data_IF_713097384206
#
_entry.id   IF_713097384206
#
_cell.length_a   1.000
_cell.length_b   1.000
_cell.length_c   1.000
_cell.angle_alpha   90.00
_cell.angle_beta   90.00
_cell.angle_gamma   90.00
#
_symmetry.space_group_name_H-M   'P 1'
#
loop_
_entity.id
_entity.type
_entity.pdbx_description
1 polymer ?
#
# COMPACT_ATOMS: atom_id res chain seq x y z
N UNK A 1 31.76 -11.66 14.27
CA UNK A 1 31.31 -10.22 13.54
C UNK A 1 31.03 -9.09 14.80
N UNK A 2 31.83 -7.91 14.73
CA UNK A 2 31.53 -6.93 15.25
C UNK A 2 30.20 -6.90 15.33
N UNK A 3 29.61 -6.03 16.86
CA UNK A 3 28.21 -5.38 16.75
C UNK A 3 28.16 -4.69 15.77
N UNK A 4 28.62 -3.65 15.27
CA UNK A 4 28.33 -2.65 14.36
C UNK A 4 27.92 -3.49 12.73
N UNK A 5 28.81 -4.70 12.85
CA UNK A 5 28.51 -5.86 11.69
C UNK A 5 27.28 -5.98 11.65
N UNK A 6 27.20 -6.57 13.02
CA UNK A 6 25.54 -7.27 13.01
C UNK A 6 24.37 -6.36 13.09
N UNK A 7 24.29 -5.24 13.33
CA UNK A 7 23.86 -4.38 13.26
C UNK A 7 23.07 -3.83 11.93
N UNK A 8 24.19 -3.91 11.00
CA UNK A 8 24.21 -3.83 9.85
C UNK A 8 23.79 -5.05 8.62
N UNK A 9 24.06 -5.79 9.80
CA UNK A 9 23.54 -7.19 8.73
C UNK A 9 21.95 -7.30 8.91
N UNK A 10 21.69 -7.39 10.20
CA UNK A 10 19.77 -7.40 10.73
C UNK A 10 18.91 -5.89 9.96
N UNK A 11 19.78 -4.80 9.51
CA UNK A 11 19.12 -4.01 8.72
C UNK A 11 19.33 -4.48 7.05
N UNK A 12 19.76 -5.02 6.63
CA UNK A 12 19.57 -5.15 5.30
C UNK A 12 18.70 -6.42 5.11
N UNK A 13 18.73 -7.36 6.51
CA UNK A 13 17.79 -7.99 6.25
C UNK A 13 16.08 -7.52 6.42
N UNK A 14 15.97 -6.53 7.40
CA UNK A 14 14.75 -5.71 7.49
C UNK A 14 14.55 -5.30 5.77
N UNK A 15 14.99 -4.41 5.75
CA UNK A 15 15.35 -3.79 4.11
C UNK A 15 14.85 -4.39 2.89
N UNK A 16 14.74 -5.29 3.44
CA UNK A 16 15.12 -6.57 1.83
C UNK A 16 13.40 -7.19 2.61
N UNK A 17 13.06 -7.40 3.55
CA UNK A 17 11.74 -8.03 4.02
C UNK A 17 10.96 -6.53 3.78
N UNK A 18 10.88 -5.40 4.11
CA UNK A 18 10.00 -4.13 4.03
C UNK A 18 9.93 -4.23 2.32
N UNK A 19 10.89 -4.14 2.19
CA UNK A 19 10.98 -4.21 0.33
C UNK A 19 10.03 -5.29 -0.22
N UNK A 20 10.06 -6.02 -0.02
CA UNK A 20 9.54 -7.69 -0.15
C UNK A 20 7.82 -7.87 0.08
N UNK A 21 7.53 -6.59 0.96
CA UNK A 21 6.05 -6.50 1.29
C UNK A 21 5.46 -4.99 0.54
N UNK A 22 6.37 -4.17 0.05
CA UNK A 22 5.75 -3.48 -1.46
C UNK A 22 5.61 -3.81 -2.69
N UNK A 23 6.64 -4.69 -2.76
CA UNK A 23 7.54 -5.18 -4.23
C UNK A 23 7.09 -7.09 -3.85
N UNK A 24 5.96 -7.44 -4.12
CA UNK A 24 5.44 -8.97 -4.25
C UNK A 24 6.28 -9.68 -5.16
N UNK A 25 7.05 -9.03 -6.56
CA UNK A 25 7.66 -9.11 -7.46
C UNK A 25 9.04 -8.66 -7.20
N UNK A 26 10.01 -9.42 -6.96
CA UNK A 26 11.42 -8.89 -7.24
C UNK A 26 12.17 -9.42 -8.07
N UNK A 27 12.69 -8.60 -9.01
CA UNK A 27 13.88 -9.12 -10.33
C UNK A 27 14.73 -8.17 -10.57
N UNK A 28 16.26 -8.64 -11.08
CA UNK A 28 17.11 -7.44 -11.43
C UNK A 28 16.51 -6.66 -12.29
N UNK A 29 15.55 -6.75 -13.53
CA UNK A 29 15.54 -5.69 -14.08
C UNK A 29 14.17 -4.80 -13.87
N UNK A 30 13.47 -5.15 -12.58
CA UNK A 30 13.19 -4.15 -11.50
C UNK A 30 13.84 -3.78 -11.13
N UNK A 31 14.43 -3.95 -10.08
CA UNK A 31 14.86 -3.46 -8.67
C UNK A 31 16.27 -4.08 -8.41
N UNK A 32 17.12 -3.77 -9.28
CA UNK A 32 18.48 -4.85 -9.10
C UNK A 32 19.00 -4.72 -7.23
N UNK A 33 18.69 -3.35 -6.68
CA UNK A 33 19.59 -3.24 -5.44
C UNK A 33 18.97 -3.99 -4.52
N UNK A 34 17.56 -4.08 -4.49
CA UNK A 34 16.45 -4.87 -3.80
C UNK A 34 16.52 -6.38 -4.32
N UNK A 35 16.67 -6.97 -5.46
CA UNK A 35 16.92 -8.43 -5.66
C UNK A 35 18.17 -8.69 -5.09
N UNK A 36 19.32 -7.97 -4.68
CA UNK A 36 20.72 -8.35 -4.48
C UNK A 36 20.41 -8.50 -3.10
N UNK A 37 19.77 -7.83 -2.07
CA UNK A 37 19.39 -7.87 -1.14
C UNK A 37 18.58 -9.17 -0.67
N UNK A 38 17.30 -9.62 -1.33
CA UNK A 38 16.63 -10.56 -0.91
C UNK A 38 17.07 -11.80 -1.64
N UNK A 39 18.07 -11.64 -2.49
CA UNK A 39 18.87 -13.28 -2.55
C UNK A 39 19.97 -13.47 -1.73
N UNK A 40 20.27 -12.88 -0.95
CA UNK A 40 21.47 -12.64 0.16
C UNK A 40 21.02 -13.05 0.81
N UNK A 41 19.56 -13.02 1.33
CA UNK A 41 19.14 -13.30 2.31
C UNK A 41 18.01 -13.95 2.91
N UNK A 42 17.43 -14.75 1.46
CA UNK A 42 16.43 -15.30 1.05
C UNK A 42 16.04 -16.50 2.12
N UNK A 43 17.05 -17.22 2.93
CA UNK A 43 16.82 -18.25 3.72
C UNK A 43 16.13 -17.53 4.77
N UNK A 44 16.46 -16.56 5.64
CA UNK A 44 15.58 -15.95 6.52
C UNK A 44 14.58 -15.27 6.31
N UNK A 45 14.64 -14.51 4.72
CA UNK A 45 12.77 -13.97 4.58
C UNK A 45 12.42 -15.36 4.36
N UNK A 46 12.50 -15.91 3.77
CA UNK A 46 11.52 -17.21 4.16
C UNK A 46 10.96 -17.72 5.21
N UNK A 47 11.53 -17.85 6.27
CA UNK A 47 11.59 -17.86 7.58
C UNK A 47 10.71 -17.04 8.12
N UNK A 48 11.03 -15.73 7.91
CA UNK A 48 9.75 -14.39 8.41
C UNK A 48 8.62 -14.40 7.33
N UNK A 49 8.65 -15.03 6.15
CA UNK A 49 7.49 -14.90 5.52
C UNK A 49 6.58 -16.13 5.74
N UNK A 50 7.13 -17.47 5.99
CA UNK A 50 6.41 -18.21 7.20
C UNK A 50 5.69 -18.43 7.94
N UNK A 51 6.37 -17.42 9.07
CA UNK A 51 5.59 -16.58 10.31
C UNK A 51 4.38 -15.98 10.10
N UNK A 52 4.38 -15.09 8.72
CA UNK A 52 3.08 -14.47 8.47
C UNK A 52 2.17 -15.26 7.48
N UNK A 53 2.45 -16.80 7.23
CA UNK A 53 1.38 -17.52 6.59
C UNK A 53 1.84 -17.36 5.26
N UNK A 54 2.56 -16.76 4.74
CA UNK A 54 3.18 -16.71 3.23
C UNK A 54 4.47 -17.67 2.85
N UNK A 55 4.13 -17.50 1.22
CA UNK A 55 5.64 -18.50 0.84
C UNK A 55 6.55 -17.39 0.17
N UNK A 56 7.82 -17.39 0.09
CA UNK A 56 8.58 -16.94 -0.76
C UNK A 56 8.68 -17.62 -1.63
N UNK A 57 8.53 -17.96 -2.62
CA UNK A 57 8.47 -18.44 -4.21
C UNK A 57 9.47 -18.21 -4.94
N UNK A 58 10.89 -18.86 -6.12
CA UNK A 58 11.72 -18.42 -6.12
C UNK A 58 12.05 -19.16 -7.66
N UNK A 59 12.16 -18.58 -9.01
CA UNK A 59 12.36 -19.76 -9.83
C UNK A 59 13.54 -18.81 -10.39
N UNK A 60 14.59 -19.01 -11.06
CA UNK A 60 16.10 -18.52 -11.79
C UNK A 60 16.87 -16.92 -10.98
N UNK A 61 16.22 -15.67 -11.51
CA UNK A 61 16.19 -14.40 -11.45
C UNK A 61 15.19 -13.72 -10.69
N UNK A 62 13.66 -14.41 -10.13
CA UNK A 62 12.56 -13.88 -9.68
C UNK A 62 12.18 -14.18 -8.48
N UNK A 63 12.59 -13.27 -7.32
CA UNK A 63 11.62 -13.69 -6.25
C UNK A 63 10.67 -13.47 -5.96
N UNK A 64 9.03 -14.09 -5.77
CA UNK A 64 7.64 -13.57 -5.19
C UNK A 64 7.26 -14.38 -3.79
N UNK A 65 7.18 -13.02 -3.28
CA UNK A 65 6.10 -12.81 -2.22
C UNK A 65 4.78 -13.42 -2.01
N UNK A 66 4.26 -14.44 -2.29
CA UNK A 66 2.94 -15.21 -2.10
C UNK A 66 2.49 -14.90 -0.85
N UNK A 67 1.19 -14.08 -0.42
CA UNK A 67 0.44 -13.96 0.52
C UNK A 67 -0.51 -14.78 0.41
N UNK A 68 -0.30 -16.33 0.81
CA UNK A 68 -1.40 -16.98 0.96
C UNK A 68 -2.86 -16.92 1.41
N UNK A 69 -3.88 -16.87 1.53
CA UNK A 69 -4.99 -16.46 2.08
C UNK A 69 -5.08 -17.80 3.20
N UNK A 70 -5.34 -17.20 4.17
CA UNK A 70 -5.80 -17.85 5.25
C UNK A 70 -7.41 -17.92 5.67
N UNK A 71 -7.99 -18.65 6.21
CA UNK A 71 -9.30 -18.68 6.49
C UNK A 71 -10.28 -18.04 5.36
N UNK A 72 -10.07 -18.24 3.96
CA UNK A 72 -10.46 -17.57 2.79
C UNK A 72 -10.22 -16.11 3.50
N UNK A 73 -8.96 -15.55 4.01
CA UNK A 73 -9.07 -14.37 3.67
C UNK A 73 -7.92 -13.91 3.38
N UNK A 74 -7.87 -13.01 1.86
CA UNK A 74 -6.78 -12.28 1.04
C UNK A 74 -6.29 -11.56 1.64
N UNK A 75 -4.90 -11.13 1.47
CA UNK A 75 -4.44 -9.94 2.31
C UNK A 75 -5.48 -8.47 0.87
N UNK A 76 -5.60 -7.74 1.42
CA UNK A 76 -6.14 -6.46 1.02
C UNK A 76 -4.99 -5.43 0.31
N UNK A 77 -4.67 -5.25 -1.10
CA UNK A 77 -4.21 -4.54 -1.44
C UNK A 77 -4.23 -3.16 -1.26
N UNK A 78 -2.94 -2.60 -1.18
CA UNK A 78 -3.12 -1.13 -0.26
C UNK A 78 -3.77 -0.47 -1.51
N UNK A 79 -4.72 0.71 -0.97
CA UNK A 79 -5.31 1.06 -2.14
C UNK A 79 -6.82 1.32 -2.41
N UNK A 80 -7.02 1.60 -3.63
CA UNK A 80 -8.87 1.26 -4.15
C UNK A 80 -8.03 0.09 -5.05
N UNK A 81 -9.21 -1.25 -5.14
CA UNK A 81 -8.86 -2.39 -5.75
C UNK A 81 -9.08 -2.09 -7.51
N UNK A 82 -8.32 -2.98 -8.17
CA UNK A 82 -8.42 -2.56 -9.75
C UNK A 82 -10.13 -2.58 -9.91
N UNK A 83 -10.09 -2.14 -11.40
CA UNK A 83 -11.74 -2.59 -11.91
C UNK A 83 -11.75 -4.29 -11.68
N UNK A 84 -12.93 -4.75 -11.89
CA UNK A 84 -12.69 -6.05 -12.50
C UNK A 84 -12.65 -6.48 -14.08
N UNK A 85 -12.57 -5.52 -14.53
CA UNK A 85 -12.51 -5.79 -15.89
C UNK A 85 -10.56 -5.40 -16.33
N UNK A 86 -10.51 -4.50 -15.58
CA UNK A 86 -8.90 -4.37 -15.61
C UNK A 86 -8.13 -6.28 -15.05
N UNK A 87 -8.45 -6.60 -13.96
CA UNK A 87 -8.03 -7.94 -13.64
C UNK A 87 -8.23 -9.30 -15.03
N UNK A 88 -9.47 -9.24 -15.21
CA UNK A 88 -9.86 -10.04 -16.27
C UNK A 88 -8.81 -9.95 -17.19
N UNK A 89 -8.80 -8.70 -18.09
CA UNK A 89 -7.58 -8.11 -19.42
C UNK A 89 -5.95 -8.69 -18.58
N UNK A 90 -5.93 -8.62 -17.47
CA UNK A 90 -4.33 -9.11 -16.67
C UNK A 90 -4.45 -10.46 -16.91
N UNK A 91 -5.54 -11.21 -16.42
CA UNK A 91 -5.35 -12.63 -16.95
C UNK A 91 -5.10 -13.14 -17.90
N UNK A 92 -6.32 -12.39 -18.81
CA UNK A 92 -6.29 -12.95 -20.49
C UNK A 92 -4.88 -12.08 -21.02
N UNK A 93 -4.19 -11.71 -20.88
CA UNK A 93 -2.75 -10.68 -21.14
C UNK A 93 -1.75 -11.93 -20.61
N UNK A 94 -2.21 -12.48 -19.69
CA UNK A 94 -0.87 -13.68 -18.80
C UNK A 94 -1.55 -14.92 -19.56
N UNK A 95 -2.30 -15.42 -19.95
CA UNK A 95 -2.64 -16.67 -20.72
C UNK A 95 -1.89 -16.41 -21.88
N UNK A 96 -2.72 -15.11 -22.80
CA UNK A 96 -2.21 -14.98 -23.93
C UNK A 96 -0.15 -14.92 -24.20
N UNK A 97 0.08 -14.42 -23.00
CA UNK A 97 1.76 -14.86 -23.19
C UNK A 97 2.28 -16.05 -22.87
N UNK A 98 1.77 -16.91 -22.07
CA UNK A 98 2.19 -18.13 -21.54
C UNK A 98 2.17 -19.41 -23.34
N UNK A 99 1.04 -18.72 -23.92
CA UNK A 99 1.11 -19.44 -25.21
C UNK A 99 1.88 -19.05 -26.57
N UNK A 100 2.79 -17.89 -26.35
CA UNK A 100 3.67 -17.46 -27.56
C UNK A 100 5.04 -18.38 -26.85
N UNK A 101 5.71 -18.44 -28.05
CA UNK A 101 7.00 -18.87 -28.37
C UNK A 101 7.90 -17.68 -28.13
N UNK A 102 7.83 -16.65 -28.32
CA UNK A 102 9.05 -15.54 -28.28
C UNK A 102 8.53 -14.49 -27.07
N UNK A 103 9.79 -14.23 -26.88
CA UNK A 103 9.81 -13.32 -25.51
C UNK A 103 9.72 -12.33 -25.95
N UNK A 104 9.56 -11.84 -27.09
CA UNK A 104 9.41 -9.66 -27.11
C UNK A 104 7.75 -9.88 -27.95
N UNK A 105 7.25 -9.11 -27.99
CA UNK A 105 6.10 -8.80 -28.08
C UNK A 105 5.19 -7.34 -28.10
N UNK A 106 4.63 -6.52 -29.27
CA UNK A 106 3.94 -5.38 -29.18
C UNK A 106 2.78 -5.04 -28.21
N UNK A 107 2.56 -4.36 -27.60
CA UNK A 107 1.19 -4.21 -27.45
C UNK A 107 0.02 -4.39 -27.73
N UNK A 108 0.07 -3.78 -29.53
CA UNK A 108 -1.02 -4.04 -30.45
C UNK A 108 -1.10 -5.71 -30.72
N UNK A 109 0.35 -6.47 -31.00
CA UNK A 109 0.14 -7.98 -30.93
C UNK A 109 -0.55 -8.44 -29.81
N UNK A 110 -0.56 -8.10 -28.75
CA UNK A 110 -1.35 -8.36 -27.23
C UNK A 110 -2.64 -8.33 -27.59
N UNK A 111 -3.33 -6.91 -27.42
CA UNK A 111 -4.21 -6.46 -27.53
C UNK A 111 -5.24 -7.25 -28.94
N UNK A 112 -4.49 -7.81 -30.02
CA UNK A 112 -5.35 -8.86 -30.62
C UNK A 112 -5.44 -9.87 -30.12
N UNK A 113 -4.40 -10.19 -29.79
CA UNK A 113 -4.34 -12.15 -29.11
C UNK A 113 -5.56 -12.06 -28.08
N UNK A 114 -5.42 -11.01 -27.30
CA UNK A 114 -6.70 -10.76 -26.06
C UNK A 114 -8.10 -10.61 -26.43
N UNK A 115 -8.15 -9.76 -28.08
CA UNK A 115 -9.35 -9.80 -28.19
C UNK A 115 -10.17 -10.94 -29.03
N UNK A 116 -8.95 -11.93 -29.58
CA UNK A 116 -9.28 -13.19 -29.83
C UNK A 116 -9.73 -13.88 -28.76
N UNK A 117 -9.26 -14.24 -27.81
CA UNK A 117 -9.28 -14.59 -26.24
C UNK A 117 -10.81 -14.56 -25.73
N UNK A 118 -10.28 -13.55 -25.63
CA UNK A 118 -11.75 -13.05 -24.88
C UNK A 118 -13.67 -12.91 -25.64
N UNK A 119 -12.87 -13.07 -26.84
CA UNK A 119 -14.26 -13.86 -27.75
C UNK A 119 -14.67 -15.02 -27.50
N UNK A 120 -13.74 -15.94 -27.40
CA UNK A 120 -13.92 -17.52 -27.29
C UNK A 120 -14.54 -17.82 -26.48
N UNK A 121 -14.40 -17.09 -24.40
CA UNK A 121 -14.37 -17.53 -23.29
C UNK A 121 -16.01 -17.31 -22.82
N UNK A 122 -16.52 -16.16 -23.44
CA UNK A 122 -17.87 -15.69 -23.74
C UNK A 122 -18.00 -14.84 -21.52
N UNK A 123 -17.25 -14.25 -21.69
CA UNK A 123 -16.94 -13.12 -20.83
C UNK A 123 -17.19 -11.57 -21.70
N UNK A 124 -17.02 -11.07 -20.90
CA UNK A 124 -17.22 -9.02 -21.35
C UNK A 124 -16.24 -9.37 -22.28
N UNK A 125 -16.22 -8.93 -23.16
CA UNK A 125 -15.35 -9.23 -24.61
C UNK A 125 -14.46 -7.83 -24.53
N UNK A 126 -13.25 -7.71 -24.78
CA UNK A 126 -12.18 -6.50 -24.84
C UNK A 126 -12.26 -6.31 -26.61
N UNK A 127 -12.51 -4.81 -26.03
CA UNK A 127 -12.83 -4.15 -27.92
C UNK A 127 -11.26 -3.16 -28.33
N UNK A 128 -10.73 -3.86 -28.86
CA UNK A 128 -9.90 -2.66 -28.97
C UNK A 128 -9.96 -1.42 -29.65
N UNK A 129 -11.40 -1.07 -30.58
CA UNK A 129 -11.79 0.02 -31.04
C UNK A 129 -12.20 0.76 -30.19
N UNK A 130 -12.51 0.75 -28.75
CA UNK A 130 -12.92 1.05 -27.47
C UNK A 130 -12.06 1.56 -26.93
N UNK A 131 -11.68 3.49 -26.51
CA UNK A 131 -10.80 3.61 -25.46
C UNK A 131 -10.37 3.21 -24.61
N UNK A 132 -11.72 3.59 -23.94
CA UNK A 132 -12.29 2.76 -22.32
C UNK A 132 -11.56 1.37 -22.23
N UNK A 133 -11.76 0.83 -23.32
CA UNK A 133 -11.31 -0.56 -23.08
C UNK A 133 -9.48 -0.90 -23.53
N UNK A 134 -9.13 -0.03 -24.17
CA UNK A 134 -7.62 0.62 -24.26
C UNK A 134 -6.96 0.83 -23.26
N UNK A 135 -7.32 2.16 -22.48
CA UNK A 135 -7.16 2.46 -20.94
C UNK A 135 -6.82 1.07 -20.37
N UNK A 136 -7.78 0.35 -19.72
CA UNK A 136 -8.01 -0.55 -19.14
C UNK A 136 -6.83 -2.02 -19.28
N UNK A 137 -6.83 -2.31 -20.72
CA UNK A 137 -5.61 -3.25 -21.49
C UNK A 137 -4.26 -2.73 -20.77
N UNK A 138 -3.66 -1.29 -20.79
CA UNK A 138 -3.06 -0.45 -20.69
C UNK A 138 -2.76 -1.04 -19.23
N UNK A 139 -4.01 -0.66 -18.45
CA UNK A 139 -3.09 -0.87 -17.14
C UNK A 139 -3.21 -2.25 -16.61
N UNK A 140 -4.21 -3.27 -17.43
CA UNK A 140 -3.57 -4.62 -16.88
C UNK A 140 -2.04 -5.43 -17.95
N UNK A 141 -1.64 -4.08 -18.40
CA UNK A 141 -0.08 -4.29 -18.58
C UNK A 141 1.14 -3.45 -17.73
N UNK A 142 0.67 -2.43 -17.64
CA UNK A 142 1.35 -1.77 -16.70
C UNK A 142 1.37 -2.73 -15.35
N UNK A 143 -0.11 -3.61 -14.88
CA UNK A 143 0.04 -4.41 -13.51
C UNK A 143 1.03 -6.06 -14.11
N UNK A 144 1.33 -6.22 -15.32
CA UNK A 144 1.98 -7.58 -15.31
C UNK A 144 3.49 -6.42 -15.51
N UNK A 145 4.09 -5.10 -15.64
CA UNK A 145 5.37 -4.83 -15.60
C UNK A 145 5.45 -4.51 -14.00
N UNK A 146 4.91 -4.18 -13.40
CA UNK A 146 4.89 -4.13 -11.71
C UNK A 146 5.04 -5.65 -11.54
N UNK A 147 4.29 -6.23 -11.40
CA UNK A 147 4.89 -7.82 -11.00
C UNK A 147 6.17 -8.62 -11.87
N UNK A 148 6.94 -7.88 -12.51
CA UNK A 148 8.32 -7.99 -13.54
C UNK A 148 7.78 -8.98 -14.35
N UNK A 149 6.85 -9.52 -14.87
CA UNK A 149 6.26 -10.40 -15.84
C UNK A 149 6.71 -9.44 -17.07
N UNK A 150 6.32 -8.66 -17.41
CA UNK A 150 7.07 -7.82 -18.81
C UNK A 150 8.13 -6.40 -18.33
N UNK A 151 8.88 -6.21 -19.29
CA UNK A 151 9.89 -5.10 -19.28
C UNK A 151 9.61 -4.07 -20.70
N UNK A 152 9.18 -3.08 -20.13
CA UNK A 152 8.82 -1.85 -21.27
C UNK A 152 9.99 -1.62 -21.81
N UNK A 153 10.61 -1.64 -23.04
CA UNK A 153 11.84 -1.15 -23.60
C UNK A 153 11.24 0.15 -24.65
N UNK A 154 9.95 0.82 -24.64
CA UNK A 154 10.05 2.04 -25.44
C UNK A 154 9.53 3.19 -23.90
N UNK A 155 8.98 4.00 -24.75
CA UNK A 155 8.60 5.26 -24.01
C UNK A 155 7.29 5.40 -24.02
N UNK A 156 7.15 6.19 -23.24
CA UNK A 156 5.08 6.40 -22.56
C UNK A 156 4.78 7.14 -24.29
N UNK A 157 4.91 7.68 -24.93
CA UNK A 157 4.53 8.66 -25.71
C UNK A 157 3.83 7.57 -26.80
N UNK A 158 4.43 6.22 -27.18
CA UNK A 158 4.04 5.39 -28.16
C UNK A 158 2.93 4.33 -27.50
N UNK A 159 2.87 5.05 -25.93
CA UNK A 159 1.66 4.23 -25.23
C UNK A 159 0.34 5.12 -25.46
N UNK A 160 0.74 6.54 -25.06
CA UNK A 160 -0.32 7.28 -25.48
C UNK A 160 -1.13 7.58 -26.67
N UNK A 161 -0.29 7.46 -27.83
CA UNK A 161 -0.29 7.06 -29.52
C UNK A 161 -1.29 6.20 -29.36
N UNK A 162 -1.14 4.62 -29.46
CA UNK A 162 -1.65 3.87 -29.36
C UNK A 162 -3.04 3.90 -28.63
N UNK A 163 -2.99 4.24 -27.60
CA UNK A 163 -4.36 3.92 -26.01
C UNK A 163 -5.06 5.55 -27.08
N UNK A 164 -4.60 6.79 -27.32
CA UNK A 164 -5.69 7.51 -27.92
C UNK A 164 -6.48 7.52 -29.46
N UNK A 165 -5.36 6.55 -30.17
CA UNK A 165 -5.47 6.96 -31.54
C UNK A 165 -5.83 5.32 -32.03
N UNK A 166 -5.76 4.43 -31.56
CA UNK A 166 -5.36 3.24 -31.92
C UNK A 166 -4.59 2.97 -33.66
N UNK A 167 -3.24 3.60 -33.33
CA UNK A 167 -2.64 3.87 -34.68
C UNK A 167 -1.06 3.40 -34.07
N UNK A 168 -0.66 2.69 -34.63
CA UNK A 168 0.90 1.98 -34.09
C UNK A 168 1.64 0.62 -33.74
N UNK A 169 2.07 0.62 -33.05
CA UNK A 169 2.52 -0.64 -32.37
C UNK A 169 2.10 -0.86 -30.70
N UNK A 170 2.03 0.30 -30.08
CA UNK A 170 2.14 0.57 -29.03
C UNK A 170 3.63 0.47 -28.47
N UNK A 171 3.60 -0.35 -27.09
CA UNK A 171 4.43 -0.43 -26.62
C UNK A 171 5.55 -1.71 -27.23
N UNK A 172 6.82 -1.88 -26.67
CA UNK A 172 7.87 -2.62 -27.25
C UNK A 172 7.80 -3.68 -25.51
N UNK A 173 7.47 -4.38 -25.62
CA UNK A 173 7.19 -5.44 -24.35
C UNK A 173 8.30 -6.78 -24.63
N UNK A 174 9.78 -6.97 -23.97
CA UNK A 174 9.63 -8.43 -22.98
C UNK A 174 9.56 -9.13 -22.22
N UNK A 175 8.88 -10.41 -22.31
CA UNK A 175 8.37 -11.17 -21.54
C UNK A 175 9.33 -11.85 -20.77
N UNK A 176 9.00 -12.13 -19.37
CA UNK A 176 10.13 -12.53 -18.67
C UNK A 176 9.27 -14.27 -17.83
N UNK A 177 9.15 -15.32 -18.89
CA UNK A 177 8.54 -16.42 -18.08
C UNK A 177 9.02 -16.94 -17.10
N UNK A 178 9.82 -16.65 -15.85
CA UNK A 178 10.06 -17.37 -14.58
C UNK A 178 8.80 -16.42 -13.98
N UNK A 179 9.04 -14.83 -14.53
CA UNK A 179 7.91 -14.01 -13.64
C UNK A 179 6.62 -14.55 -13.84
N UNK A 180 6.40 -15.23 -15.42
CA UNK A 180 4.84 -15.25 -15.77
C UNK A 180 4.26 -16.57 -14.73
N UNK A 181 5.47 -17.50 -14.61
CA UNK A 181 5.16 -18.72 -13.59
C UNK A 181 5.14 -18.54 -12.37
N UNK A 182 5.66 -17.51 -11.95
CA UNK A 182 5.47 -17.15 -10.51
C UNK A 182 4.31 -16.39 -10.54
N UNK A 183 3.31 -15.91 -11.42
CA UNK A 183 2.20 -14.85 -11.30
C UNK A 183 1.11 -15.09 -10.45
N UNK A 184 0.86 -16.50 -11.11
CA UNK A 184 -0.64 -17.29 -10.06
C UNK A 184 -0.43 -18.87 -9.95
N UNK A 185 -0.83 -19.09 -8.52
CA UNK A 185 -0.81 -20.53 -8.05
C UNK A 185 -2.23 -21.24 -7.87
N UNK A 186 -2.91 -21.58 -8.37
CA UNK A 186 -4.32 -22.47 -8.60
C UNK A 186 -4.81 -22.93 -7.58
N UNK A 187 -3.77 -23.04 -6.25
CA UNK A 187 -3.69 -23.49 -5.25
C UNK A 187 -4.16 -22.52 -4.40
N UNK A 188 -3.68 -21.17 -4.29
CA UNK A 188 -4.08 -19.79 -3.33
C UNK A 188 -5.47 -19.51 -3.89
N UNK A 189 -5.84 -19.76 -5.43
CA UNK A 189 -7.17 -19.51 -5.86
C UNK A 189 -8.32 -20.36 -4.91
N UNK A 190 -7.87 -21.71 -4.93
CA UNK A 190 -8.63 -23.06 -4.33
C UNK A 190 -8.78 -22.28 -2.92
N UNK A 191 -7.73 -22.11 -2.14
CA UNK A 191 -7.62 -21.66 -0.88
C UNK A 191 -8.32 -20.51 -0.58
N UNK A 192 -8.74 -19.64 -1.48
CA UNK A 192 -9.48 -17.94 -1.27
C UNK A 192 -10.55 -18.23 -1.41
N UNK A 193 -11.11 -19.61 -2.42
CA UNK A 193 -12.62 -19.72 -2.93
C UNK A 193 -13.46 -20.90 -1.80
N UNK A 194 -12.37 -21.52 -1.38
CA UNK A 194 -12.60 -22.39 -0.01
C UNK A 194 -12.84 -21.65 1.27
N UNK A 195 -14.31 -21.44 1.21
CA UNK A 195 -15.13 -20.58 2.45
C UNK A 195 -14.82 -21.35 3.64
N UNK A 196 -15.40 -20.24 4.55
CA UNK A 196 -14.31 -20.59 5.50
C UNK A 196 -14.63 -21.38 6.11
N UNK A 197 -14.28 -22.54 5.65
CA UNK A 197 -13.63 -24.09 6.71
C UNK A 197 -12.30 -23.58 7.85
N UNK A 198 -12.98 -24.35 9.63
CA UNK A 198 -12.16 -24.20 10.51
C UNK A 198 -11.00 -25.08 10.03
N UNK A 199 -9.90 -24.28 10.16
CA UNK A 199 -8.82 -24.89 9.83
C UNK A 199 -8.15 -26.16 11.06
N UNK A 200 -7.82 -27.37 11.10
CA UNK A 200 -7.28 -27.85 11.93
C UNK A 200 -6.74 -27.47 13.13
N UNK A 201 -5.22 -26.09 12.05
CA UNK A 201 -4.39 -25.67 12.90
C UNK A 201 -4.79 -24.12 13.29
N UNK A 202 -4.34 -23.96 14.95
CA UNK A 202 -4.49 -22.33 15.04
C UNK A 202 -4.03 -21.17 14.27
N UNK A 203 -4.84 -20.18 13.24
CA UNK A 203 -4.23 -19.42 12.56
C UNK A 203 -4.11 -18.04 12.95
N UNK A 204 -4.94 -17.87 14.43
CA UNK A 204 -4.50 -16.61 14.92
C UNK A 204 -3.46 -15.90 14.82
N UNK A 205 -2.73 -16.77 15.19
CA UNK A 205 -0.92 -15.79 15.53
C UNK A 205 -0.70 -15.56 14.08
N UNK A 206 -0.62 -16.28 12.94
CA UNK A 206 -0.05 -15.85 11.69
C UNK A 206 -0.90 -14.49 11.07
N UNK A 207 -2.25 -14.33 11.58
CA UNK A 207 -3.39 -13.76 11.24
C UNK A 207 -3.11 -12.35 11.79
N UNK A 208 -3.25 -11.94 13.25
CA UNK A 208 -2.60 -11.21 13.98
C UNK A 208 -1.27 -10.45 13.80
N UNK A 209 -0.28 -11.01 13.71
CA UNK A 209 1.31 -10.73 13.15
C UNK A 209 0.97 -10.30 11.58
N UNK A 210 0.34 -10.92 10.70
CA UNK A 210 -0.43 -9.91 9.11
C UNK A 210 -0.58 -9.14 9.39
N UNK A 211 -2.09 -8.72 9.89
CA UNK A 211 -2.59 -7.14 10.19
C UNK A 211 -1.59 -6.24 10.93
N UNK A 212 -0.99 -6.99 12.13
CA UNK A 212 0.45 -6.20 12.77
C UNK A 212 1.21 -5.13 11.46
N UNK A 213 1.63 -6.03 10.57
CA UNK A 213 2.87 -5.77 9.80
C UNK A 213 2.09 -4.97 8.39
N UNK A 214 0.69 -5.08 7.84
CA UNK A 214 0.24 -5.04 6.69
C UNK A 214 -0.37 -3.97 6.75
N UNK A 215 -0.91 -3.07 7.92
CA UNK A 215 -1.66 -2.01 8.25
C UNK A 215 -0.89 -1.49 9.36
N UNK A 216 -0.08 -1.72 9.72
CA UNK A 216 0.99 -1.05 11.06
C UNK A 216 0.13 -0.89 12.02
N UNK A 217 -1.65 -1.28 11.97
CA UNK A 217 -1.97 -1.37 13.28
C UNK A 217 -3.39 -2.10 13.74
N UNK A 218 -3.37 -2.68 15.02
CA UNK A 218 -4.27 -3.65 15.41
C UNK A 218 -5.26 -2.28 16.53
N UNK A 219 -6.40 -2.35 15.91
CA UNK A 219 -7.43 -1.87 16.96
C UNK A 219 -8.07 -2.90 17.66
N UNK A 220 -7.99 -3.12 19.25
CA UNK A 220 -8.05 -4.09 19.88
C UNK A 220 -9.80 -4.52 19.82
N UNK A 221 -10.37 -3.18 20.23
CA UNK A 221 -11.35 -3.49 19.79
C UNK A 221 -12.61 -3.91 18.76
N UNK A 222 -11.42 -4.15 17.86
CA UNK A 222 -12.21 -3.86 16.28
C UNK A 222 -12.00 -5.89 16.03
N UNK A 223 -11.77 -6.28 17.23
CA UNK A 223 -11.04 -8.29 17.15
C UNK A 223 -12.49 -8.66 17.96
N UNK A 224 -12.47 -9.91 17.22
CA UNK A 224 -13.09 -10.77 17.99
C UNK A 224 -12.97 -10.97 19.16
N UNK A 225 -13.98 -11.29 20.15
CA UNK A 225 -13.23 -11.56 21.49
C UNK A 225 -12.85 -12.49 21.29
N UNK A 226 -12.85 -13.98 20.60
CA UNK A 226 -11.71 -14.66 20.86
C UNK A 226 -9.96 -14.53 20.90
N UNK A 227 -10.29 -13.33 19.43
CA UNK A 227 -8.72 -13.01 19.09
C UNK A 227 -8.26 -11.91 20.50
N UNK A 228 -9.51 -11.25 20.55
CA UNK A 228 -8.42 -10.23 21.75
C UNK A 228 -7.37 -11.13 22.79
N UNK A 229 -8.39 -12.02 23.64
CA UNK A 229 -8.32 -12.93 24.43
C UNK A 229 -6.98 -13.67 24.08
N UNK A 230 -6.74 -13.87 22.93
CA UNK A 230 -5.04 -14.72 22.43
C UNK A 230 -4.28 -13.32 21.91
N UNK A 231 -4.97 -12.39 21.90
CA UNK A 231 -3.44 -10.92 21.95
C UNK A 231 -3.49 -10.59 22.96
N UNK A 232 -4.17 -10.87 23.70
CA UNK A 232 -3.41 -10.55 25.61
C UNK A 232 -2.42 -11.06 25.88
N UNK A 233 -2.54 -12.90 25.48
CA UNK A 233 -1.56 -13.65 26.09
C UNK A 233 0.04 -13.44 24.69
N UNK A 234 -0.14 -12.94 23.66
CA UNK A 234 0.60 -13.22 22.86
C UNK A 234 1.53 -11.78 22.49
N UNK A 235 0.61 -10.69 22.62
CA UNK A 235 1.73 -9.27 22.48
C UNK A 235 2.67 -9.14 22.59
N UNK A 236 3.76 -9.62 23.58
CA UNK A 236 5.15 -9.39 23.75
C UNK A 236 5.62 -9.91 22.74
N UNK A 237 4.87 -11.10 22.00
CA UNK A 237 5.71 -11.95 20.96
C UNK A 237 5.51 -11.49 20.14
N UNK A 238 4.19 -11.43 19.67
CA UNK A 238 4.02 -10.27 18.25
C UNK A 238 4.91 -9.17 18.13
N UNK A 239 4.96 -8.14 18.58
CA UNK A 239 6.02 -7.51 18.99
C UNK A 239 7.27 -7.39 18.62
N UNK A 240 7.88 -8.69 19.40
CA UNK A 240 9.02 -9.12 19.07
C UNK A 240 9.36 -9.47 17.53
N UNK A 241 8.74 -9.98 17.22
CA UNK A 241 8.33 -10.54 15.81
C UNK A 241 8.48 -9.74 14.99
N UNK A 242 7.39 -8.64 14.43
CA UNK A 242 7.33 -7.69 14.32
C UNK A 242 8.83 -6.66 14.09
N UNK A 243 9.01 -6.41 15.25
CA UNK A 243 10.13 -5.46 15.22
C UNK A 243 11.57 -6.02 14.72
N UNK A 244 11.92 -7.82 14.66
CA UNK A 244 12.84 -8.11 14.42
C UNK A 244 12.93 -8.21 12.79
N UNK A 245 11.34 -8.43 12.20
CA UNK A 245 11.22 -8.36 10.76
C UNK A 245 10.85 -7.04 10.11
N UNK A 246 10.91 -5.83 10.54
CA UNK A 246 10.78 -4.77 10.29
C UNK A 246 11.44 -3.51 10.43
N UNK A 247 12.71 -3.71 11.84
CA UNK A 247 13.21 -2.83 12.65
C UNK A 247 12.29 -1.64 13.41
N UNK A 248 10.81 -1.69 12.91
CA UNK A 248 10.13 -1.11 13.48
C UNK A 248 10.09 -1.32 15.22
N UNK A 249 9.92 -0.31 15.83
CA UNK A 249 9.11 -0.19 17.20
C UNK A 249 7.70 -0.55 17.72
N UNK A 250 7.52 -1.73 18.53
CA UNK A 250 5.99 -2.09 18.67
C UNK A 250 5.59 -0.95 20.25
N UNK A 251 4.29 -0.24 19.85
CA UNK A 251 4.02 0.60 21.07
C UNK A 251 2.17 -0.28 21.42
N UNK A 252 2.62 -0.32 23.03
CA UNK A 252 1.52 -1.79 23.43
C UNK A 252 0.67 -0.22 23.89
N UNK A 253 -0.92 -0.53 23.72
CA UNK A 253 -1.47 0.65 24.53
C UNK A 253 -2.96 -0.45 24.67
N UNK A 254 -3.94 -0.12 25.24
CA UNK A 254 -5.09 -1.09 25.81
C UNK A 254 -5.95 -1.17 24.56
N UNK A 255 -6.58 -0.20 23.90
CA UNK A 255 -6.94 -0.04 22.73
C UNK A 255 -6.42 -0.29 21.49
N UNK A 256 -5.04 -0.21 21.12
CA UNK A 256 -4.56 -0.33 20.11
C UNK A 256 -2.81 -1.34 20.23
N UNK A 257 -2.56 -1.58 19.44
CA UNK A 257 -0.91 -2.08 18.94
C UNK A 257 -0.59 -1.68 17.53
N UNK A 258 0.18 -0.78 17.58
CA UNK A 258 0.98 0.19 16.39
C UNK A 258 2.15 -0.13 16.24
N UNK A 259 2.70 -0.34 15.00
CA UNK A 259 4.17 -0.90 14.39
C UNK A 259 4.78 0.55 14.08
N UNK A 260 5.73 0.98 14.70
CA UNK A 260 6.29 2.22 13.94
C UNK A 260 7.75 2.05 13.15
N UNK A 261 7.45 1.78 11.53
CA UNK A 261 9.07 1.71 10.95
C UNK A 261 9.21 3.07 11.21
N UNK A 262 11.05 2.67 10.91
CA UNK A 262 11.72 3.72 11.35
C UNK A 262 12.07 4.85 10.06
N UNK A 263 11.97 5.87 10.36
CA UNK A 263 12.14 6.92 9.24
C UNK A 263 13.20 7.30 8.75
N UNK A 264 14.26 6.83 9.00
CA UNK A 264 15.44 6.76 8.96
C UNK A 264 15.67 6.12 7.81
N UNK A 265 14.68 5.34 7.29
CA UNK A 265 15.04 4.13 5.98
C UNK A 265 14.36 4.48 4.83
N UNK A 266 14.88 4.42 3.60
CA UNK A 266 14.49 4.66 2.53
C UNK A 266 13.54 3.37 2.14
N UNK A 267 12.13 3.50 2.45
CA UNK A 267 11.01 3.01 2.47
C UNK A 267 10.03 2.76 1.46
N UNK A 268 9.72 2.12 1.02
CA UNK A 268 8.70 2.52 -0.09
C UNK A 268 7.27 3.47 0.40
N UNK A 269 7.14 3.98 -0.09
CA UNK A 269 5.81 4.86 0.24
C UNK A 269 4.28 3.65 0.41
N UNK A 270 4.19 2.89 -0.31
CA UNK A 270 3.20 1.74 -0.07
C UNK A 270 3.29 1.19 0.96
N UNK A 271 4.52 1.21 1.79
CA UNK A 271 4.29 0.38 3.12
C UNK A 271 4.43 1.54 4.37
N UNK A 272 5.13 2.39 3.89
CA UNK A 272 5.29 3.85 4.52
C UNK A 272 4.60 4.96 4.60
N UNK A 273 3.52 5.59 5.69
CA UNK A 273 2.99 6.74 5.66
C UNK A 273 3.66 7.60 5.77
N UNK A 274 3.90 8.56 5.11
CA UNK A 274 5.10 9.52 5.63
C UNK A 274 3.78 10.92 6.20
N UNK A 275 3.66 11.20 7.38
CA UNK A 275 2.31 11.59 8.05
C UNK A 275 3.37 12.25 9.66
N UNK A 276 2.90 13.27 10.17
CA UNK A 276 2.86 14.24 9.58
C UNK A 276 4.10 14.92 8.55
N UNK A 277 3.89 15.24 7.04
CA UNK A 277 4.97 15.88 6.47
C UNK A 277 5.13 17.16 6.03
N UNK A 278 5.78 17.92 6.08
CA UNK A 278 6.06 19.64 5.75
C UNK A 278 5.00 19.91 4.71
N UNK A 279 3.69 19.68 4.86
CA UNK A 279 3.11 20.27 3.60
C UNK A 279 1.79 21.00 4.59
N UNK A 280 1.26 21.93 3.85
CA UNK A 280 -0.12 22.94 4.26
C UNK A 280 -1.17 22.02 4.50
N UNK A 281 -1.33 20.34 3.98
CA UNK A 281 -2.33 19.69 3.95
C UNK A 281 -2.10 19.16 5.25
N UNK A 282 -1.23 18.56 5.61
CA UNK A 282 -0.94 17.86 6.75
C UNK A 282 -0.80 18.48 7.84
N UNK A 283 -0.08 19.82 7.82
CA UNK A 283 -0.64 20.89 8.92
C UNK A 283 -1.58 21.23 9.52
N UNK A 284 -2.63 21.13 8.69
CA UNK A 284 -4.22 21.17 8.28
C UNK A 284 -4.78 19.97 8.83
N UNK A 285 -4.85 19.20 8.50
CA UNK A 285 -5.27 17.73 9.13
C UNK A 285 -4.77 17.44 10.37
N UNK A 286 -3.48 17.75 10.72
CA UNK A 286 -2.81 17.46 12.00
C UNK A 286 -3.66 18.46 13.13
N UNK A 287 -3.70 19.96 12.70
CA UNK A 287 -4.31 20.93 13.28
C UNK A 287 -5.84 20.72 14.04
N UNK A 288 -6.43 20.60 12.87
CA UNK A 288 -8.16 20.12 12.96
C UNK A 288 -8.46 18.38 13.85
N UNK A 289 -7.08 17.58 13.82
CA UNK A 289 -7.26 16.42 14.37
C UNK A 289 -7.13 17.26 16.14
N UNK A 290 -6.67 17.05 16.40
CA UNK A 290 -5.81 17.74 17.51
C UNK A 290 -6.96 18.70 18.06
N UNK A 291 -7.50 19.79 17.51
CA UNK A 291 -8.64 20.54 18.02
C UNK A 291 -10.29 19.48 17.82
N UNK A 292 -10.37 18.77 17.30
CA UNK A 292 -11.29 17.73 17.44
C UNK A 292 -10.90 17.10 18.85
N UNK A 293 -9.77 16.41 19.14
CA UNK A 293 -9.38 15.61 19.82
C UNK A 293 -9.85 16.36 20.94
N UNK A 294 -9.34 17.67 21.21
CA UNK A 294 -9.57 18.34 22.72
C UNK A 294 -10.90 18.35 23.02
N UNK A 295 -12.09 18.51 21.73
CA UNK A 295 -12.97 18.75 22.34
C UNK A 295 -13.78 17.21 22.56
N UNK A 296 -13.63 16.32 22.32
CA UNK A 296 -14.02 14.78 22.47
C UNK A 296 -13.56 13.77 23.70
N UNK A 297 -12.81 14.64 24.34
CA UNK A 297 -12.44 13.94 25.44
C UNK A 297 -13.36 13.47 26.56
N UNK A 298 -13.09 11.92 26.71
CA UNK A 298 -14.50 11.35 27.35
C UNK A 298 -15.25 9.84 26.21
N UNK A 299 -13.78 9.09 26.03
CA UNK A 299 -15.01 7.86 25.31
C UNK A 299 -14.66 7.93 23.76
N UNK A 300 -14.84 7.52 23.10
CA UNK A 300 -15.15 6.80 21.68
C UNK A 300 -15.12 8.34 21.13
N UNK A 301 -14.14 8.88 20.37
CA UNK A 301 -14.43 10.70 19.97
C UNK A 301 -14.80 10.99 18.97
N UNK A 302 -16.35 10.84 19.16
CA UNK A 302 -17.29 11.60 17.85
C UNK A 302 -17.45 12.67 18.11
N UNK A 303 -17.21 13.83 17.01
CA UNK A 303 -17.55 15.21 16.59
C UNK A 303 -18.64 15.63 15.70
N UNK A 304 -19.78 15.77 16.39
CA UNK A 304 -20.74 16.27 15.36
C UNK A 304 -20.12 17.06 14.19
N UNK A 305 -20.64 16.66 12.86
CA UNK A 305 -20.32 17.78 12.19
C UNK A 305 -20.68 19.21 11.85
N UNK A 306 -21.50 19.76 12.53
CA UNK A 306 -21.73 20.90 12.48
C UNK A 306 -20.46 21.82 13.26
N UNK A 307 -19.92 20.93 14.72
CA UNK A 307 -18.93 21.17 15.13
C UNK A 307 -17.49 21.11 14.70
N UNK A 308 -17.23 20.43 13.71
CA UNK A 308 -16.00 20.03 12.94
C UNK A 308 -15.92 21.25 12.13
N UNK A 309 -16.93 21.43 11.53
CA UNK A 309 -17.23 22.60 10.49
C UNK A 309 -17.22 24.19 11.20
N UNK A 310 -17.31 24.32 12.45
CA UNK A 310 -16.84 25.48 13.04
C UNK A 310 -15.56 25.45 13.38
N UNK A 311 -14.99 24.29 14.08
CA UNK A 311 -13.85 24.27 13.90
C UNK A 311 -13.07 24.41 12.43
N UNK A 312 -12.94 23.93 11.65
CA UNK A 312 -12.33 24.35 10.28
C UNK A 312 -12.62 26.07 9.92
N UNK A 313 -13.77 26.74 9.73
CA UNK A 313 -13.91 28.24 10.28
C UNK A 313 -12.68 29.25 10.70
N UNK A 314 -12.96 28.90 12.30
CA UNK A 314 -12.45 29.37 13.06
C UNK A 314 -10.57 28.90 12.48
N UNK A 315 -10.64 27.82 12.30
CA UNK A 315 -8.78 27.45 11.81
C UNK A 315 -8.20 28.43 10.17
N UNK A 316 -9.39 28.57 9.23
CA UNK A 316 -9.23 29.18 8.43
C UNK A 316 -9.44 30.73 8.56
N UNK A 317 -10.29 31.06 9.71
CA UNK A 317 -10.32 32.88 10.11
C UNK A 317 -9.38 32.87 11.22
N UNK A 318 -8.38 32.49 11.55
CA UNK A 318 -7.31 32.42 12.64
C UNK A 318 -5.46 32.74 11.69
N UNK A 319 -5.64 31.21 10.55
CA UNK A 319 -4.85 31.00 10.24
C UNK A 319 -4.54 30.60 8.60
N UNK A 320 -5.84 31.67 7.92
CA UNK A 320 -5.57 31.22 6.60
C UNK A 320 -5.20 31.70 5.64
N UNK A 321 -3.70 32.94 6.41
CA UNK A 321 -3.15 33.22 5.52
C UNK A 321 -1.82 32.52 5.21
N UNK A 322 -1.66 31.61 5.92
CA UNK A 322 -0.65 30.85 5.93
C UNK A 322 -1.31 29.27 4.67
N UNK A 323 -2.26 28.86 4.57
CA UNK A 323 -2.68 28.13 3.82
C UNK A 323 -2.24 28.12 2.31
N UNK A 324 -2.20 27.46 1.77
CA UNK A 324 -2.35 27.24 -0.10
C UNK A 324 -3.42 28.02 -0.51
N UNK A 325 -3.20 28.99 -1.88
CA UNK A 325 -3.78 30.50 -2.55
C UNK A 325 -5.13 29.47 -2.50
N UNK A 326 -5.24 27.85 -2.67
CA UNK A 326 -7.03 27.45 -3.10
C UNK A 326 -7.18 27.62 -2.02
N UNK A 327 -6.45 26.81 -0.87
CA UNK A 327 -7.64 27.00 0.75
C UNK A 327 -7.95 28.20 0.90
N UNK A 328 -6.99 29.19 0.89
CA UNK A 328 -7.46 30.99 0.88
C UNK A 328 -8.54 31.14 0.79
N UNK A 329 -8.84 30.80 -0.64
CA UNK A 329 -9.59 31.36 -1.50
C UNK A 329 -11.51 30.56 -1.34
N UNK A 330 -11.10 29.41 -0.76
CA UNK A 330 -12.20 28.53 -0.69
C UNK A 330 -12.11 27.78 0.84
N UNK A 331 -12.62 28.33 1.50
CA UNK A 331 -12.49 28.08 3.02
C UNK A 331 -13.10 26.55 3.31
N UNK A 332 -13.76 26.08 2.05
CA UNK A 332 -14.29 24.52 2.21
C UNK A 332 -13.07 23.64 1.73
N UNK A 333 -12.19 24.25 1.18
CA UNK A 333 -11.24 23.16 0.91
C UNK A 333 -10.40 22.64 2.05
N UNK A 334 -10.37 23.56 3.18
CA UNK A 334 -9.72 23.09 4.48
C UNK A 334 -10.17 21.79 4.85
N UNK A 335 -11.30 22.20 4.89
CA UNK A 335 -12.29 20.70 5.90
C UNK A 335 -11.69 19.15 4.92
N UNK A 336 -12.41 19.41 3.64
CA UNK A 336 -12.11 18.82 2.97
C UNK A 336 -10.85 17.73 2.58
N UNK A 337 -10.36 18.45 2.31
CA UNK A 337 -8.50 18.67 2.14
C UNK A 337 -8.02 17.51 3.91
N UNK A 338 -8.58 18.15 4.36
CA UNK A 338 -7.93 17.66 6.09
C UNK A 338 -9.04 16.20 6.07
N UNK A 339 -10.51 16.02 5.80
CA UNK A 339 -10.93 14.78 5.93
C UNK A 339 -10.68 13.60 4.91
N UNK A 340 -9.82 14.25 3.91
CA UNK A 340 -9.60 12.81 2.87
C UNK A 340 -8.36 12.82 3.28
N UNK A 341 -7.17 13.49 4.11
CA UNK A 341 -6.21 13.52 4.39
C UNK A 341 -5.92 12.04 5.83
N UNK A 342 -6.66 12.43 6.69
CA UNK A 342 -7.35 11.57 7.94
C UNK A 342 -7.61 10.25 7.71
N UNK A 343 -8.97 10.36 6.67
CA UNK A 343 -9.49 9.21 6.01
C UNK A 343 -8.62 8.17 5.21
N UNK A 344 -7.25 8.65 4.48
CA UNK A 344 -6.73 8.03 3.58
C UNK A 344 -5.57 7.89 4.68
N UNK A 345 -5.15 8.10 5.65
CA UNK A 345 -4.71 7.57 6.68
C UNK A 345 -4.72 6.83 8.14
N UNK A 346 -6.33 6.45 8.10
CA UNK A 346 -7.25 5.79 9.31
C UNK A 346 -6.82 6.19 10.15
N UNK A 347 -7.01 7.29 10.24
CA UNK A 347 -7.03 8.42 11.56
C UNK A 347 -8.78 8.61 12.02
N UNK A 348 -9.48 8.65 10.84
CA UNK A 348 -10.79 9.46 10.78
C UNK A 348 -11.42 8.02 10.18
N UNK A 349 -12.98 7.97 10.70
CA UNK A 349 -14.21 7.71 9.79
C UNK A 349 -15.30 8.30 10.33
N UNK A 350 -15.73 9.04 8.76
CA UNK A 350 -16.54 9.81 8.71
C UNK A 350 -18.05 9.18 8.98
N UNK A 351 -19.01 9.38 9.68
CA UNK A 351 -20.23 8.68 9.83
C UNK A 351 -21.20 8.87 8.90
N UNK A 352 -22.37 8.19 8.58
CA UNK A 352 -23.25 8.48 7.96
C UNK A 352 -24.00 9.70 7.80
N UNK A 353 -24.16 10.26 9.04
CA UNK A 353 -24.44 11.88 9.20
C UNK A 353 -23.25 12.93 9.33
N UNK A 354 -22.29 12.56 8.42
CA UNK A 354 -21.28 13.76 8.80
C UNK A 354 -20.19 14.01 9.64
N UNK A 355 -20.45 13.41 10.69
CA UNK A 355 -19.64 13.44 12.45
C UNK A 355 -18.35 12.40 12.07
N UNK A 356 -17.61 13.35 12.59
CA UNK A 356 -16.11 12.73 12.85
C UNK A 356 -15.62 11.67 13.52
N UNK A 357 -15.76 10.29 13.83
CA UNK A 357 -15.30 9.55 14.93
C UNK A 357 -13.54 9.51 14.59
N UNK A 358 -12.88 9.58 15.57
CA UNK A 358 -11.42 9.36 15.87
C UNK A 358 -11.22 7.89 15.69
N UNK A 359 -10.46 7.45 14.99
CA UNK A 359 -9.93 5.78 15.80
C UNK A 359 -8.81 5.98 16.58
N UNK A 360 -8.50 4.97 17.25
CA UNK A 360 -7.28 5.33 18.32
C UNK A 360 -5.68 5.42 17.85
N UNK A 361 -5.96 4.81 16.32
CA UNK A 361 -4.49 5.71 15.65
C UNK A 361 -4.24 7.29 16.11
N UNK A 362 -5.56 8.08 16.15
CA UNK A 362 -5.49 9.59 16.35
C UNK A 362 -4.93 10.02 17.52
N UNK A 363 -5.00 9.46 18.72
CA UNK A 363 -4.05 9.32 19.94
C UNK A 363 -2.59 9.77 19.83
N UNK A 364 -1.75 8.89 19.14
CA UNK A 364 -0.60 9.45 18.91
C UNK A 364 -0.04 11.24 18.38
N UNK A 365 -0.91 11.35 17.74
CA UNK A 365 -1.01 12.89 17.14
C UNK A 365 -2.04 14.23 17.86
N UNK A 366 -2.02 13.61 19.21
CA UNK A 366 -3.01 14.35 20.07
C UNK A 366 -1.60 15.17 21.24
N UNK A 367 -2.08 16.62 21.03
CA UNK A 367 -1.09 17.41 21.75
C UNK A 367 0.17 17.96 21.15
N UNK A 368 0.37 17.62 19.65
CA UNK A 368 1.53 17.91 18.53
C UNK A 368 1.69 19.51 19.45
N UNK A 369 3.30 19.64 19.21
CA UNK A 369 3.57 21.03 19.36
C UNK A 369 3.55 21.77 17.67
N UNK A 370 2.14 22.08 17.67
CA UNK A 370 1.66 22.86 16.68
C UNK A 370 2.74 24.57 16.63
N UNK A 371 3.24 24.69 17.17
CA UNK A 371 3.90 26.02 16.97
C UNK A 371 4.39 26.42 15.41
N UNK A 372 4.76 27.50 15.13
CA UNK A 372 3.74 28.10 13.82
C UNK A 372 5.12 27.54 12.86
N UNK A 373 4.75 27.15 11.42
CA UNK A 373 6.15 26.70 10.49
C UNK A 373 6.68 28.09 10.68
N UNK A 374 8.06 27.49 11.23
CA UNK A 374 9.35 28.03 11.43
C UNK A 374 9.43 29.02 10.09
N UNK A 375 9.50 30.63 10.23
CA UNK A 375 9.31 31.47 9.05
C UNK A 375 10.46 30.90 8.48
N UNK A 376 10.31 30.78 7.12
CA UNK A 376 11.46 30.47 5.89
C UNK A 376 12.85 31.28 6.49
N UNK A 377 13.79 30.51 6.91
CA UNK A 377 15.18 31.32 7.41
C UNK A 377 15.11 32.58 6.85
N UNK A 378 14.81 33.95 7.53
CA UNK A 378 15.81 35.15 7.08
C UNK A 378 16.81 34.98 6.18
N UNK A 379 16.95 35.19 5.24
CA UNK A 379 18.40 35.21 4.48
C UNK A 379 19.47 35.71 5.25
N UNK A 380 20.34 35.31 5.96
CA UNK A 380 21.68 35.84 6.78
C UNK A 380 22.48 36.89 6.40
N UNK A 381 21.49 37.06 4.90
CA UNK A 381 22.29 38.41 4.27
C UNK A 381 21.18 38.59 3.65
N UNK A 382 20.19 40.32 3.89
CA UNK A 382 19.62 41.26 2.95
C UNK A 382 20.24 41.33 1.65
N UNK A 383 19.53 40.96 0.20
CA UNK A 383 20.20 41.13 -0.91
C UNK A 383 20.07 42.71 -0.92
N UNK A 384 21.35 43.44 -0.76
CA UNK A 384 21.71 44.60 -1.27
C UNK A 384 21.23 44.85 -2.69
N UNK A 385 20.63 45.80 -2.80
CA UNK A 385 20.39 46.67 -4.54
C UNK A 385 21.54 46.86 -5.39
#
# INVERSE_FOLDING_TARGET
>A
MTESMLRVYDADQQRAFVGLLANQTVTPWSDAPLYALVHRHAQTLATWCARLGYRLAHIDQCYRLRRVPIDATVAVPVGDPPSRFELLLTLYAAACLDDRREDSVTLQDLSDDVHLSTASVGGPPYDPNLRSHRQELVSAVDRLVAHGVLERRTDDRLIEEWERGAEGIGAGLVLHRDALTLLISTDDVDLALAGRGHSAEDSRGARLLRQLVETQGILVDELPEDEQQYLWGQRTRLASLAGEMTGGTVEIRSDLILLVLPADRELPASVYLDFPSATARDWVALRLLDDVARVTDGGTPTCPQDRVAGLARELHASQGRYLTKAMQDLPDLVLSAAEARLRDLGLLRVQPDGAWQLTPLAGRFRGADLAQPAAAPTPLFPEDR
#
